data_IF_213484969241
#
_entry.id   IF_213484969241
#
_cell.length_a   1.000
_cell.length_b   1.000
_cell.length_c   1.000
_cell.angle_alpha   90.00
_cell.angle_beta   90.00
_cell.angle_gamma   90.00
#
_symmetry.space_group_name_H-M   'P 1'
#
loop_
_entity.id
_entity.type
_entity.pdbx_description
1 polymer ?
#
# COMPACT_ATOMS: atom_id res chain seq x y z
N UNK A 1 16.20 -8.61 9.65
CA UNK A 1 15.73 -7.76 8.33
C UNK A 1 16.00 -8.29 7.05
N UNK A 2 14.84 -9.20 6.92
CA UNK A 2 14.33 -9.42 5.63
C UNK A 2 13.80 -8.85 4.53
N UNK A 3 15.03 -8.62 3.78
CA UNK A 3 14.48 -7.82 2.08
C UNK A 3 12.68 -8.33 1.87
N UNK A 4 12.22 -7.34 2.48
CA UNK A 4 11.05 -6.92 1.46
C UNK A 4 11.18 -7.20 0.06
N UNK A 5 12.25 -7.23 -0.47
CA UNK A 5 12.12 -7.21 -2.58
C UNK A 5 12.11 -9.14 -2.72
N UNK A 6 11.54 -9.68 -2.17
CA UNK A 6 11.43 -11.18 -2.76
C UNK A 6 10.34 -12.07 -1.83
N UNK A 7 8.94 -11.15 -1.55
CA UNK A 7 7.75 -11.57 -1.62
C UNK A 7 7.11 -11.79 -2.80
N UNK A 8 6.61 -13.21 -3.46
CA UNK A 8 5.65 -13.52 -4.63
C UNK A 8 5.01 -12.90 -4.02
N UNK A 9 3.91 -11.98 -5.76
CA UNK A 9 3.28 -10.96 -5.80
C UNK A 9 1.40 -11.81 -5.45
N UNK A 10 1.74 -12.93 -5.58
CA UNK A 10 0.63 -13.46 -5.32
C UNK A 10 0.26 -13.97 -4.13
N UNK A 11 1.23 -14.04 -2.99
CA UNK A 11 1.53 -14.45 -1.63
C UNK A 11 -0.30 -13.56 -1.29
N UNK A 12 -0.95 -14.41 -0.07
CA UNK A 12 -1.62 -13.90 1.24
C UNK A 12 -0.89 -13.39 1.97
N UNK A 13 -1.44 -12.19 2.26
CA UNK A 13 -0.29 -11.16 3.51
C UNK A 13 -1.44 -11.23 4.94
N UNK A 14 -1.08 -11.98 5.42
CA UNK A 14 -2.07 -11.33 7.12
C UNK A 14 -1.84 -10.02 7.53
N UNK A 15 -2.84 -9.79 7.75
CA UNK A 15 -2.89 -8.09 8.31
C UNK A 15 -1.50 -7.44 9.03
N UNK A 16 -1.27 -8.29 9.86
CA UNK A 16 -0.10 -8.13 11.05
C UNK A 16 1.15 -7.54 9.85
N UNK A 17 1.04 -8.18 8.79
CA UNK A 17 2.35 -8.48 8.17
C UNK A 17 2.35 -6.79 7.31
N UNK A 18 0.88 -6.64 6.81
CA UNK A 18 0.63 -5.43 6.49
C UNK A 18 0.99 -3.94 7.16
N UNK A 19 0.61 -4.30 8.62
CA UNK A 19 0.74 -3.49 9.51
C UNK A 19 2.27 -2.97 10.10
N UNK A 20 3.03 -4.31 9.73
CA UNK A 20 4.60 -4.26 9.91
C UNK A 20 5.21 -3.19 8.51
N UNK A 21 4.34 -3.76 7.43
CA UNK A 21 4.89 -2.99 6.06
C UNK A 21 4.92 -1.43 6.34
N UNK A 22 3.61 -0.72 7.02
CA UNK A 22 3.85 0.36 7.10
C UNK A 22 4.13 0.92 8.35
N UNK A 23 4.23 0.56 9.26
CA UNK A 23 5.47 0.66 10.58
C UNK A 23 6.67 0.98 10.37
N UNK A 24 7.35 0.25 9.28
CA UNK A 24 8.40 0.16 8.40
C UNK A 24 8.83 1.48 7.34
N UNK A 25 7.26 2.55 6.84
CA UNK A 25 7.51 3.25 6.30
C UNK A 25 7.23 2.96 4.90
N UNK A 26 6.39 2.06 4.70
CA UNK A 26 5.75 1.82 3.20
C UNK A 26 5.12 2.44 2.83
N UNK A 27 4.46 3.25 1.95
CA UNK A 27 3.09 3.49 1.62
C UNK A 27 2.01 2.47 1.07
N UNK A 28 0.83 1.94 2.26
CA UNK A 28 0.17 0.83 1.93
C UNK A 28 -1.13 1.01 1.87
N UNK A 29 -1.97 0.83 0.83
CA UNK A 29 -3.52 0.88 0.62
C UNK A 29 -3.85 -0.76 0.17
N UNK A 30 -5.27 -0.91 0.43
CA UNK A 30 -5.86 -1.95 0.26
C UNK A 30 -6.80 -1.17 -1.22
N UNK A 31 -6.91 -2.28 -1.87
CA UNK A 31 -7.67 -1.94 -3.42
C UNK A 31 -8.41 -3.25 -4.02
N UNK A 32 -9.37 -3.50 -3.75
CA UNK A 32 -10.29 -4.73 -3.64
C UNK A 32 -9.41 -5.88 -3.64
N UNK A 33 -9.55 -6.24 -2.44
CA UNK A 33 -8.08 -7.61 -1.14
C UNK A 33 -7.20 -7.40 -1.80
N UNK A 34 -6.20 -6.39 -2.65
CA UNK A 34 -5.10 -6.44 -2.89
C UNK A 34 -4.08 -6.01 -2.22
N UNK A 35 -3.14 -6.14 -1.65
CA UNK A 35 -2.17 -5.07 -0.87
C UNK A 35 -1.48 -4.68 -1.76
N UNK A 36 -1.60 -3.11 -1.78
CA UNK A 36 -0.77 -2.09 -3.28
C UNK A 36 0.39 -1.53 -1.87
N UNK A 37 1.75 -1.51 -2.92
CA UNK A 37 2.85 -0.94 -2.22
C UNK A 37 3.38 0.02 -3.28
N UNK A 38 2.76 1.25 -2.78
CA UNK A 38 3.08 3.12 -3.68
C UNK A 38 4.17 3.35 -3.83
N UNK A 39 4.77 3.35 -2.68
CA UNK A 39 6.26 4.28 -2.31
C UNK A 39 7.23 5.06 -3.96
N UNK A 40 6.90 3.93 -4.99
CA UNK A 40 8.00 4.47 -5.97
C UNK A 40 6.65 5.41 -7.27
N UNK A 41 5.43 5.57 -6.79
CA UNK A 41 4.46 6.05 -7.47
C UNK A 41 3.57 7.47 -7.12
N UNK A 42 3.83 7.45 -5.17
CA UNK A 42 3.46 8.52 -4.73
C UNK A 42 3.74 9.80 -4.95
N UNK A 43 5.37 10.47 -5.40
CA UNK A 43 5.59 11.43 -5.96
C UNK A 43 4.96 11.96 -7.44
N UNK A 44 4.45 10.47 -7.80
CA UNK A 44 3.85 10.70 -9.24
C UNK A 44 2.43 10.50 -9.02
N UNK A 45 2.03 10.60 -8.16
CA UNK A 45 0.21 10.58 -8.48
C UNK A 45 -0.14 11.94 -9.43
N UNK A 46 -1.15 11.96 -10.11
CA UNK A 46 -1.65 13.23 -10.21
C UNK A 46 -2.20 14.02 -9.58
N UNK A 47 -3.02 13.14 -8.86
CA UNK A 47 -2.97 14.20 -7.84
C UNK A 47 -2.58 14.75 -6.43
N UNK A 48 -1.37 14.60 -6.27
CA UNK A 48 -0.74 14.95 -5.29
C UNK A 48 -0.12 13.26 -4.56
N UNK A 49 0.86 13.58 -3.56
CA UNK A 49 1.18 12.43 -2.62
C UNK A 49 -0.19 12.45 -1.22
N UNK A 50 -0.37 13.75 -1.20
CA UNK A 50 -1.45 13.81 -0.01
C UNK A 50 -2.54 12.97 -0.09
N UNK A 51 -3.35 12.83 -1.32
CA UNK A 51 -4.61 12.25 -1.47
C UNK A 51 -4.03 10.34 -1.80
N UNK A 52 -3.12 10.53 -1.61
CA UNK A 52 -2.28 8.45 -0.86
C UNK A 52 -2.21 8.82 0.14
N UNK A 53 -1.51 9.54 0.99
CA UNK A 53 -1.06 9.87 2.16
C UNK A 53 -2.84 9.51 3.61
N UNK A 54 -3.51 10.42 2.49
CA UNK A 54 -4.74 9.74 3.70
C UNK A 54 -5.31 8.79 3.53
N UNK A 55 -4.55 7.70 2.77
CA UNK A 55 -5.71 6.36 2.68
C UNK A 55 -4.56 4.77 2.68
N UNK A 56 -3.52 5.25 3.73
CA UNK A 56 -2.57 4.54 3.95
C UNK A 56 -2.65 3.95 5.33
N UNK A 57 -3.21 2.34 4.94
CA UNK A 57 -3.70 1.36 5.96
C UNK A 57 -5.22 1.38 5.42
N UNK A 58 -5.88 1.82 4.56
CA UNK A 58 -7.09 2.06 4.65
C UNK A 58 -7.18 1.31 3.32
N UNK A 59 -8.84 0.69 3.20
CA UNK A 59 -9.68 0.01 1.95
C UNK A 59 -9.72 1.22 1.13
N UNK A 60 -9.14 1.30 -0.42
CA UNK A 60 -9.39 2.75 -0.74
C UNK A 60 -10.13 2.34 -2.11
N UNK A 61 -10.84 1.53 -2.12
CA UNK A 61 -11.21 0.90 -3.15
C UNK A 61 -11.99 1.51 -4.11
N UNK A 62 -13.23 2.39 -2.93
CA UNK A 62 -14.13 3.75 -3.60
C UNK A 62 -13.31 4.90 -4.09
N UNK A 63 -12.64 5.46 -3.54
CA UNK A 63 -11.12 6.33 -3.84
C UNK A 63 -10.98 6.27 -5.24
N UNK A 64 -10.52 4.74 -5.85
CA UNK A 64 -9.81 4.18 -6.58
C UNK A 64 -10.78 4.51 -8.09
N UNK A 65 -12.02 4.25 -7.70
CA UNK A 65 -12.81 3.36 -8.61
C UNK A 65 -14.24 4.62 -8.72
N UNK A 66 -14.08 5.81 -8.31
CA UNK A 66 -15.41 6.90 -8.37
C UNK A 66 -14.75 7.95 -9.29
#
# INVERSE_FOLDING_TARGET
MATVDKMNRDAVLAPEIVDELIANGNTIVIFQDYVLRLNSWLERHPGGSLAIEHMVGRDATDEITA
#
